data_IF_838744852799
#
_entry.id   IF_838744852799
#
_cell.length_a   1.000
_cell.length_b   1.000
_cell.length_c   1.000
_cell.angle_alpha   90.00
_cell.angle_beta   90.00
_cell.angle_gamma   90.00
#
_symmetry.space_group_name_H-M   'P 1'
#
loop_
_entity.id
_entity.type
_entity.pdbx_description
1 polymer ?
#
# COMPACT_ATOMS: atom_id res chain seq x y z
N UNK A 1 7.32 -8.80 25.13
CA UNK A 1 6.21 -8.78 24.16
C UNK A 1 6.39 -7.42 24.02
N UNK A 2 6.28 -6.92 22.35
CA UNK A 2 6.83 -5.42 22.09
C UNK A 2 5.40 -5.00 21.17
N UNK A 3 5.03 -4.12 20.89
CA UNK A 3 3.86 -4.06 20.22
C UNK A 3 4.32 -2.52 18.87
N UNK A 4 3.87 -2.34 18.30
CA UNK A 4 3.96 -1.44 17.39
C UNK A 4 2.73 -0.97 16.70
N UNK A 5 2.23 0.16 16.42
CA UNK A 5 0.85 0.69 16.06
C UNK A 5 0.71 2.27 15.11
N UNK A 6 0.00 1.76 14.78
CA UNK A 6 0.04 2.77 13.47
C UNK A 6 -1.41 3.66 13.92
N UNK A 7 -1.62 4.72 13.73
CA UNK A 7 -2.80 5.68 13.84
C UNK A 7 -2.88 6.60 12.80
N UNK A 8 -3.89 6.23 12.03
CA UNK A 8 -4.65 7.25 11.23
C UNK A 8 -5.49 8.14 11.88
N UNK A 9 -5.29 10.06 11.66
CA UNK A 9 -6.38 10.54 11.97
C UNK A 9 -7.02 11.29 10.55
N UNK A 10 -8.31 11.71 10.60
CA UNK A 10 -8.41 11.83 9.07
C UNK A 10 -9.13 13.39 9.38
N UNK A 11 -8.91 14.31 8.88
CA UNK A 11 -9.77 15.89 8.77
C UNK A 11 -11.09 15.54 7.84
N UNK A 12 -10.90 15.04 6.83
CA UNK A 12 -12.42 14.81 6.51
C UNK A 12 -12.94 13.06 6.23
N UNK A 13 -13.70 12.78 5.78
CA UNK A 13 -14.06 10.68 6.29
C UNK A 13 -13.42 10.50 4.86
N UNK A 14 -12.56 9.49 5.51
CA UNK A 14 -12.05 8.64 4.10
C UNK A 14 -13.37 7.64 3.58
N UNK A 15 -12.53 7.45 1.93
CA UNK A 15 -13.56 7.36 0.85
C UNK A 15 -14.28 6.04 1.62
N UNK A 16 -13.56 5.28 1.95
CA UNK A 16 -14.27 4.10 2.81
C UNK A 16 -13.75 3.50 3.97
N UNK A 17 -14.29 2.37 4.69
CA UNK A 17 -13.92 1.60 6.07
C UNK A 17 -12.69 1.53 5.53
N UNK A 18 -12.15 0.56 4.49
CA UNK A 18 -11.44 -0.17 4.69
C UNK A 18 -9.93 0.86 3.99
N UNK A 19 -10.26 1.66 3.23
CA UNK A 19 -9.35 2.77 3.06
C UNK A 19 -8.95 3.05 4.01
N UNK A 20 -9.41 3.38 5.32
CA UNK A 20 -9.31 4.08 6.89
C UNK A 20 -8.47 2.69 7.35
N UNK A 21 -8.85 2.03 7.41
CA UNK A 21 -7.99 0.84 7.63
C UNK A 21 -6.64 0.39 6.71
N UNK A 22 -6.69 0.33 5.85
CA UNK A 22 -5.30 0.27 5.47
C UNK A 22 -4.63 1.21 5.56
N UNK A 23 -5.16 2.42 5.74
CA UNK A 23 -3.90 3.62 5.99
C UNK A 23 -3.13 3.18 7.33
N UNK A 24 -4.44 2.87 8.25
CA UNK A 24 -3.86 2.97 9.88
C UNK A 24 -2.78 1.22 9.73
N UNK A 25 -3.11 0.63 9.00
CA UNK A 25 -2.51 -0.51 8.81
C UNK A 25 -0.93 -0.14 7.90
N UNK A 26 -0.63 0.16 7.14
CA UNK A 26 0.21 0.56 6.42
C UNK A 26 1.21 1.53 7.31
N UNK A 27 0.78 2.57 8.26
CA UNK A 27 1.57 3.09 9.51
C UNK A 27 2.25 1.92 10.59
N UNK A 28 1.46 0.82 10.92
CA UNK A 28 1.74 0.07 11.67
C UNK A 28 3.25 -0.69 10.88
N UNK A 29 2.91 -0.88 10.02
CA UNK A 29 3.95 -1.84 8.92
C UNK A 29 5.62 -0.86 8.50
N UNK A 30 5.25 0.54 8.51
CA UNK A 30 5.81 1.50 8.52
C UNK A 30 6.55 0.98 10.30
N UNK A 31 5.95 1.32 11.26
CA UNK A 31 6.60 1.26 12.72
C UNK A 31 6.95 -0.09 13.13
N UNK A 32 7.00 -1.22 12.56
CA UNK A 32 7.25 -2.51 12.11
C UNK A 32 8.85 -2.83 11.33
N UNK A 33 8.90 -1.46 10.05
CA UNK A 33 10.02 -1.37 9.51
C UNK A 33 11.06 -0.58 9.76
N UNK A 34 11.06 -0.05 11.04
CA UNK A 34 11.64 0.96 12.10
C UNK A 34 12.11 0.51 12.88
N UNK A 35 12.38 -0.88 13.56
CA UNK A 35 13.01 -1.20 14.41
C UNK A 35 11.94 -1.87 15.63
N UNK A 36 10.16 -1.72 15.07
CA UNK A 36 9.25 -2.28 15.72
C UNK A 36 9.32 -1.56 17.68
N UNK A 37 8.27 -1.63 18.18
CA UNK A 37 8.30 -1.45 19.36
C UNK A 37 7.80 0.72 19.40
N UNK A 38 7.56 0.88 18.03
CA UNK A 38 7.25 2.06 18.22
C UNK A 38 5.63 2.60 17.40
N UNK A 39 5.21 3.68 17.94
CA UNK A 39 3.82 4.77 17.25
C UNK A 39 3.84 5.33 16.15
N UNK A 40 3.37 5.13 14.98
CA UNK A 40 3.47 5.86 13.94
C UNK A 40 2.09 6.35 14.25
N UNK A 41 2.06 7.78 13.90
CA UNK A 41 1.04 8.86 13.73
C UNK A 41 0.83 9.59 12.04
N UNK A 42 0.06 9.55 11.75
CA UNK A 42 -0.02 10.77 10.81
C UNK A 42 -1.58 11.03 10.43
N UNK A 43 -1.84 12.31 10.10
CA UNK A 43 -3.20 13.24 9.83
C UNK A 43 -2.85 13.65 8.26
N UNK A 44 -4.34 12.73 8.10
CA UNK A 44 -4.64 12.57 6.48
C UNK A 44 -5.26 13.34 6.28
N UNK A 45 -5.87 14.22 5.23
CA UNK A 45 -6.39 15.29 4.56
C UNK A 45 -7.05 14.25 3.22
N UNK A 46 -7.85 13.18 3.46
CA UNK A 46 -8.38 12.50 2.18
C UNK A 46 -10.02 13.08 2.44
N UNK A 47 -9.98 14.28 0.96
CA UNK A 47 -11.44 14.02 0.36
C UNK A 47 -11.51 13.01 -0.56
N UNK A 48 -12.63 11.96 -0.65
CA UNK A 48 -12.90 11.55 -1.69
C UNK A 48 -12.35 11.84 -3.05
N UNK A 49 -11.38 12.62 -3.23
CA UNK A 49 -10.69 11.64 -4.70
C UNK A 49 -10.24 10.57 -5.52
N UNK A 50 -11.17 10.42 -6.11
CA UNK A 50 -11.08 8.88 -7.06
C UNK A 50 -10.26 9.03 -7.80
N UNK A 51 -8.82 8.76 -7.62
CA UNK A 51 -7.84 8.17 -8.45
C UNK A 51 -8.43 6.92 -8.95
N UNK A 52 -9.03 6.16 -10.03
CA UNK A 52 -9.40 5.44 -10.81
C UNK A 52 -7.99 5.31 -11.31
N UNK A 53 -6.95 4.19 -10.73
CA UNK A 53 -6.38 3.50 -11.27
C UNK A 53 -6.97 2.61 -12.31
N UNK A 54 -6.68 2.74 -13.39
CA UNK A 54 -7.39 1.88 -14.64
C UNK A 54 -6.34 0.80 -14.45
N UNK A 55 -6.59 -0.59 -13.60
CA UNK A 55 -6.05 -1.69 -14.24
C UNK A 55 -5.12 -1.26 -15.20
N UNK A 56 -4.14 -1.08 -16.02
CA UNK A 56 -3.62 -1.47 -17.71
C UNK A 56 -4.12 -2.59 -17.65
N UNK A 57 -4.49 -3.03 -18.36
CA UNK A 57 -4.87 -4.66 -19.03
C UNK A 57 -3.16 -5.06 -19.35
N UNK A 58 -3.33 -5.97 -18.31
CA UNK A 58 -1.77 -6.72 -18.42
C UNK A 58 -2.12 -7.44 -19.71
N UNK A 59 -1.95 -6.82 -21.11
CA UNK A 59 -1.78 -7.92 -22.23
C UNK A 59 -0.65 -8.92 -21.80
N UNK A 60 -1.00 -10.22 -21.60
CA UNK A 60 0.52 -11.39 -22.10
C UNK A 60 0.30 -11.49 -23.32
N UNK A 61 1.72 -11.03 -24.09
CA UNK A 61 2.35 -11.64 -25.19
C UNK A 61 3.68 -12.49 -24.54
N UNK A 62 3.51 -13.94 -24.59
CA UNK A 62 3.91 -14.49 -25.94
C UNK A 62 5.21 -15.13 -26.17
N UNK A 63 5.12 -16.58 -25.57
CA UNK A 63 6.78 -16.78 -25.74
C UNK A 63 7.49 -16.43 -26.45
N UNK A 64 8.52 -16.55 -26.53
CA UNK A 64 9.82 -16.61 -26.99
C UNK A 64 10.45 -17.73 -27.44
N UNK A 65 10.39 -18.55 -28.37
CA UNK A 65 11.24 -20.01 -28.17
C UNK A 65 12.52 -19.46 -29.35
N UNK A 66 13.38 -19.81 -29.01
CA UNK A 66 14.13 -19.20 -30.32
C UNK A 66 15.63 -19.93 -29.86
N UNK A 67 16.28 -21.32 -30.15
CA UNK A 67 17.52 -21.04 -30.53
C UNK A 67 18.57 -20.75 -30.21
N UNK A 68 19.44 -21.84 -29.27
CA UNK A 68 20.90 -21.94 -29.00
C UNK A 68 21.81 -21.92 -29.71
N UNK A 69 22.44 -21.65 -30.45
CA UNK A 69 23.39 -21.98 -31.35
C UNK A 69 24.79 -21.97 -30.51
N UNK A 70 25.37 -23.56 -30.79
CA UNK A 70 26.70 -24.21 -30.08
C UNK A 70 27.90 -23.24 -30.24
N UNK A 71 29.03 -22.76 -29.18
CA UNK A 71 30.64 -23.18 -29.55
C UNK A 71 30.53 -24.63 -28.89
#
# INVERSE_FOLDING_TARGET
>A
MRFSVGVASFLKSPLSVDAAIKAADDLMYKAKAGGKNDIVHELFNMAGDVTLQTAGASRRPGRRMGDRTIP
#
